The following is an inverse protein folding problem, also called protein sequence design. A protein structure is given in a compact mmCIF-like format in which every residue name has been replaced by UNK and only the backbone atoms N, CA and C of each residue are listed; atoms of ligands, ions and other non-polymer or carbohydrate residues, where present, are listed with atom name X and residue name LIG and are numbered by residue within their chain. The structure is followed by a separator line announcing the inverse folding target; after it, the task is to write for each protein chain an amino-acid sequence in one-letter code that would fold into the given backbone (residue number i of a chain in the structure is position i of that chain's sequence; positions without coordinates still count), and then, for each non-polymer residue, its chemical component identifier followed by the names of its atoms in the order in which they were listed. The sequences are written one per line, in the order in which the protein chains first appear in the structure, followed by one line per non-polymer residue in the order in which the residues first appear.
data_IF_972752894585
#
_entry.id   IF_972752894585
#
_cell.length_a   1.000
_cell.length_b   1.000
_cell.length_c   1.000
_cell.angle_alpha   90.00
_cell.angle_beta   90.00
_cell.angle_gamma   90.00
#
_symmetry.space_group_name_H-M   'P 1'
#
loop_
_entity.id
_entity.type
_entity.pdbx_description
1 polymer ?
#
# COMPACT_ATOMS: atom_id res chain seq x y z
N UNK A 1 17.90 -5.98 -4.08
CA UNK A 1 16.96 -5.75 -4.56
C UNK A 1 16.50 -4.75 -3.11
N UNK A 2 15.93 -4.07 -3.11
CA UNK A 2 14.99 -3.18 -1.90
C UNK A 2 13.81 -3.83 -1.40
N UNK A 3 13.24 -3.67 -0.21
CA UNK A 3 11.91 -3.88 -0.01
C UNK A 3 10.95 -2.66 -0.07
N UNK A 4 10.05 -2.33 -0.57
CA UNK A 4 9.31 -1.49 -0.26
C UNK A 4 8.36 -1.40 1.22
N UNK A 5 8.77 -0.62 2.07
CA UNK A 5 8.24 -0.43 3.67
C UNK A 5 6.68 -1.07 3.51
N UNK A 6 5.60 -0.19 2.76
CA UNK A 6 4.58 -0.73 3.29
C UNK A 6 3.84 -1.51 2.40
N UNK A 7 4.24 -1.99 1.35
CA UNK A 7 3.92 -3.52 0.97
C UNK A 7 4.62 -4.70 1.04
N UNK A 8 5.56 -4.61 1.38
CA UNK A 8 7.09 -5.59 1.42
C UNK A 8 7.31 -6.15 -0.09
N UNK A 9 6.99 -5.36 -0.78
CA UNK A 9 6.96 -5.78 -2.37
C UNK A 9 8.35 -5.67 -2.86
N UNK A 10 9.29 -6.51 -2.93
CA UNK A 10 11.04 -6.67 -2.96
C UNK A 10 10.90 -5.76 -4.83
N UNK A 11 11.61 -4.52 -4.87
CA UNK A 11 11.76 -4.36 -6.28
C UNK A 11 13.39 -4.21 -6.74
N UNK A 12 13.79 -4.13 -7.49
CA UNK A 12 15.17 -3.82 -8.10
C UNK A 12 15.87 -2.58 -7.56
N UNK A 13 14.73 -1.52 -7.61
CA UNK A 13 14.84 -0.28 -7.09
C UNK A 13 13.62 0.55 -6.60
N UNK A 14 13.78 2.21 -6.10
CA UNK A 14 13.01 2.59 -5.99
C UNK A 14 12.44 3.66 -6.61
N UNK A 15 12.61 3.50 -7.77
CA UNK A 15 12.64 4.75 -8.94
C UNK A 15 11.46 4.93 -9.66
N UNK A 16 11.01 3.45 -9.88
CA UNK A 16 9.59 3.27 -10.17
C UNK A 16 8.47 3.36 -9.50
N UNK A 17 7.58 4.60 -9.06
CA UNK A 17 6.80 4.52 -7.90
C UNK A 17 5.56 5.61 -9.19
N UNK A 18 4.53 4.83 -8.13
CA UNK A 18 2.89 5.50 -8.12
C UNK A 18 2.97 7.21 -7.11
N UNK A 19 2.13 7.79 -8.06
CA UNK A 19 1.99 9.31 -7.76
C UNK A 19 0.87 9.76 -8.51
N UNK A 20 0.26 10.79 -7.72
CA UNK A 20 -0.94 11.80 -8.47
C UNK A 20 -2.38 10.66 -8.59
N UNK A 21 -2.48 9.69 -7.42
CA UNK A 21 -3.35 8.66 -7.29
C UNK A 21 -4.76 9.46 -6.69
N UNK A 22 -5.57 8.86 -8.15
CA UNK A 22 -7.16 9.93 -8.16
C UNK A 22 -8.06 8.39 -8.13
N UNK A 23 -9.21 8.62 -7.16
CA UNK A 23 -10.32 7.80 -6.83
C UNK A 23 -11.49 8.31 -7.11
N UNK A 24 -12.16 6.95 -7.21
CA UNK A 24 -13.63 6.90 -7.39
C UNK A 24 -14.42 5.73 -7.32
N UNK A 25 -15.44 5.85 -6.03
CA UNK A 25 -15.92 4.60 -6.00
C UNK A 25 -17.28 4.44 -6.34
N UNK A 26 -17.47 4.06 -7.29
CA UNK A 26 -18.36 3.35 -8.18
C UNK A 26 -19.61 2.54 -7.33
N UNK A 27 -19.87 2.14 -5.92
CA UNK A 27 -20.49 1.51 -5.45
C UNK A 27 -20.25 -0.15 -5.90
N UNK A 28 -19.59 -0.74 -7.18
CA UNK A 28 -19.27 -1.76 -7.67
C UNK A 28 -17.97 -2.19 -7.14
N UNK A 29 -17.08 -1.50 -6.97
CA UNK A 29 -15.65 -1.00 -7.13
C UNK A 29 -14.82 0.28 -7.00
N UNK A 30 -13.58 0.33 -6.98
CA UNK A 30 -12.85 1.38 -6.45
C UNK A 30 -12.62 1.77 -7.91
N UNK A 31 -12.81 2.33 -8.64
CA UNK A 31 -11.82 2.50 -10.19
C UNK A 31 -10.73 3.98 -9.70
N UNK A 32 -9.50 3.96 -10.67
CA UNK A 32 -7.88 4.76 -10.24
C UNK A 32 -7.56 5.00 -11.01
N UNK A 33 -7.12 6.24 -10.72
CA UNK A 33 -5.67 6.46 -12.14
C UNK A 33 -4.57 6.91 -11.07
N UNK A 34 -3.18 6.53 -11.20
CA UNK A 34 -2.47 6.88 -10.69
C UNK A 34 -1.09 7.68 -12.03
N UNK A 35 -0.12 8.07 -11.98
CA UNK A 35 1.14 8.40 -12.74
C UNK A 35 1.84 7.60 -12.03
N UNK A 36 2.48 6.74 -13.05
CA UNK A 36 3.79 6.01 -12.93
C UNK A 36 5.05 6.90 -13.35
N UNK A 37 5.56 6.89 -12.32
CA UNK A 37 7.14 7.66 -12.39
C UNK A 37 8.35 6.40 -12.54
N UNK A 38 9.69 7.15 -13.48
CA UNK A 38 10.85 6.62 -12.93
C UNK A 38 11.62 7.60 -12.48
N UNK A 39 11.75 7.92 -11.14
CA UNK A 39 12.31 9.36 -10.56
C UNK A 39 11.39 10.31 -11.14
N UNK A 40 12.04 11.36 -11.68
CA UNK A 40 11.43 12.34 -12.06
C UNK A 40 10.68 12.24 -13.29
N UNK A 41 10.38 11.14 -14.41
CA UNK A 41 10.04 11.36 -15.37
C UNK A 41 8.83 10.34 -15.75
N UNK A 42 7.88 10.87 -16.12
CA UNK A 42 6.84 10.03 -15.85
C UNK A 42 6.56 9.06 -17.44
N UNK A 43 6.17 8.04 -17.19
CA UNK A 43 6.53 6.81 -17.79
C UNK A 43 5.45 6.06 -18.26
N UNK A 44 3.88 6.69 -17.78
CA UNK A 44 2.52 5.83 -18.41
C UNK A 44 1.86 6.48 -16.96
N UNK A 45 0.53 5.64 -17.25
CA UNK A 45 -0.65 6.21 -16.44
C UNK A 45 -1.05 4.45 -15.65
N UNK A 46 -1.14 3.94 -14.72
CA UNK A 46 -1.67 3.04 -14.03
C UNK A 46 -3.26 3.67 -14.20
N UNK A 47 -3.96 2.05 -14.38
CA UNK A 47 -5.37 2.47 -14.71
C UNK A 47 -6.52 1.15 -13.88
N UNK A 48 -7.36 0.99 -13.19
CA UNK A 48 -8.24 0.19 -12.99
C UNK A 48 -9.44 0.60 -13.17
N UNK A 49 -10.57 0.51 -13.82
CA UNK A 49 -11.54 0.82 -14.33
C UNK A 49 -12.45 0.51 -13.19
N UNK A 50 -12.18 -0.24 -12.00
CA UNK A 50 -13.13 -0.48 -10.58
C UNK A 50 -14.55 -1.32 -10.98
N UNK A 51 -14.25 -2.27 -12.27
CA UNK A 51 -15.36 -3.44 -12.69
C UNK A 51 -14.89 -4.57 -12.55
N UNK A 52 -14.12 -4.61 -10.93
CA UNK A 52 -13.03 -6.11 -10.80
C UNK A 52 -12.48 -6.44 -11.75
N UNK A 53 -11.92 -5.84 -13.04
CA UNK A 53 -11.11 -5.74 -14.11
C UNK A 53 -9.58 -5.74 -13.47
N UNK A 54 -8.57 -6.14 -14.29
CA UNK A 54 -7.42 -5.85 -13.63
C UNK A 54 -6.57 -4.20 -13.69
N UNK A 55 -5.92 -4.09 -13.06
CA UNK A 55 -5.09 -3.25 -12.89
C UNK A 55 -3.65 -3.09 -14.18
N UNK A 56 -3.75 -2.31 -15.16
CA UNK A 56 -2.83 -2.19 -16.25
C UNK A 56 -2.29 -0.81 -16.38
N UNK A 57 -1.57 -0.56 -17.75
CA UNK A 57 -0.51 0.27 -17.33
C UNK A 57 -0.45 1.00 -18.94
N UNK A 58 -1.27 2.12 -19.06
CA UNK A 58 -1.53 2.67 -19.72
C UNK A 58 -0.02 3.78 -20.74
N UNK A 59 0.64 3.22 -21.23
CA UNK A 59 2.20 3.93 -21.78
C UNK A 59 2.39 3.97 -23.10
N UNK A 60 3.34 4.44 -23.63
CA UNK A 60 3.83 4.24 -25.07
C UNK A 60 5.01 3.20 -24.81
N UNK A 61 5.00 2.29 -26.37
CA UNK A 61 5.82 1.08 -26.13
C UNK A 61 6.73 0.96 -25.31
N UNK A 62 8.16 1.73 -25.84
CA UNK A 62 9.21 1.76 -24.94
C UNK A 62 9.25 1.92 -23.25
N UNK A 63 8.12 2.80 -23.12
CA UNK A 63 7.89 3.10 -21.42
C UNK A 63 7.24 1.80 -20.62
N UNK A 64 6.44 1.25 -21.42
CA UNK A 64 6.14 0.14 -21.32
C UNK A 64 6.86 -1.09 -21.22
N UNK A 65 7.89 -1.41 -22.60
CA UNK A 65 9.10 -2.49 -21.73
C UNK A 65 9.79 -2.53 -21.19
N UNK A 66 10.06 -0.87 -20.81
CA UNK A 66 11.32 -0.08 -19.64
C UNK A 66 10.50 -1.20 -17.92
N UNK A 67 8.98 -1.15 -18.59
CA UNK A 67 8.11 -0.98 -17.02
C UNK A 67 8.23 -2.94 -17.01
N UNK A 68 7.80 -3.56 -17.90
CA UNK A 68 7.75 -5.21 -17.91
C UNK A 68 9.40 -5.46 -17.66
N UNK A 69 10.83 -5.01 -17.72
CA UNK A 69 12.05 -5.36 -18.13
C UNK A 69 12.07 -4.68 -15.91
N UNK A 70 11.18 -3.97 -15.59
CA UNK A 70 11.35 -3.62 -14.07
C UNK A 70 10.58 -5.06 -13.24
N UNK A 71 9.07 -4.84 -13.62
CA UNK A 71 8.35 -5.91 -13.15
C UNK A 71 9.02 -7.52 -12.88
N UNK A 72 9.59 -7.88 -14.34
CA UNK A 72 10.09 -9.21 -14.09
C UNK A 72 10.89 -9.62 -12.73
N UNK A 73 11.68 -8.47 -12.44
CA UNK A 73 12.76 -8.70 -11.13
C UNK A 73 12.19 -8.93 -9.88
N UNK A 74 10.43 -7.89 -9.89
CA UNK A 74 10.06 -7.92 -8.34
C UNK A 74 9.59 -9.09 -8.19
N UNK A 75 9.78 -8.97 -6.92
CA UNK A 75 8.98 -10.59 -5.85
C UNK A 75 7.79 -9.75 -5.01
N UNK A 76 7.65 -10.92 -4.42
CA UNK A 76 6.39 -10.68 -3.40
C UNK A 76 7.59 -10.61 -1.93
N UNK A 77 6.84 -10.75 -0.66
CA UNK A 77 7.84 -11.07 0.50
C UNK A 77 7.87 -11.95 0.78
N UNK A 78 7.64 -12.76 0.13
CA UNK A 78 8.27 -14.41 0.33
C UNK A 78 9.00 -14.97 -0.95
N UNK A 79 9.16 -13.72 -1.76
CA UNK A 79 10.57 -13.84 -2.99
C UNK A 79 9.93 -14.64 -4.19
N UNK A 80 8.39 -14.61 -4.33
CA UNK A 80 8.01 -15.40 -5.39
C UNK A 80 8.14 -14.16 -6.61
N UNK A 81 8.02 -14.70 -7.82
CA UNK A 81 7.49 -13.51 -8.71
C UNK A 81 6.32 -12.80 -8.80
N UNK A 82 6.00 -11.58 -9.12
CA UNK A 82 4.74 -10.81 -9.47
C UNK A 82 4.11 -11.03 -10.73
N UNK A 83 3.31 -10.59 -11.51
CA UNK A 83 2.80 -10.27 -12.24
C UNK A 83 2.90 -8.64 -12.52
N UNK A 84 2.54 -8.21 -13.72
CA UNK A 84 2.65 -6.20 -14.04
C UNK A 84 1.83 -6.45 -13.10
N UNK A 85 0.26 -6.38 -13.04
CA UNK A 85 -0.68 -6.54 -12.30
C UNK A 85 -0.22 -6.27 -10.92
N UNK A 86 0.36 -7.11 -10.46
CA UNK A 86 0.59 -7.24 -8.91
C UNK A 86 1.25 -6.09 -8.70
N UNK A 87 2.62 -5.76 -9.59
CA UNK A 87 3.61 -4.52 -9.33
C UNK A 87 2.76 -3.41 -9.36
N UNK A 88 2.25 -2.83 -10.40
CA UNK A 88 1.65 -1.98 -10.39
C UNK A 88 0.30 -1.70 -8.77
N UNK A 89 -0.35 -2.45 -8.76
CA UNK A 89 -1.15 -2.50 -7.44
C UNK A 89 -0.08 -2.28 -6.44
N UNK A 90 0.81 -2.80 -6.35
CA UNK A 90 1.85 -2.62 -5.44
C UNK A 90 2.27 -1.34 -4.87
N UNK A 91 2.49 -0.77 -6.54
CA UNK A 91 3.23 0.74 -6.61
C UNK A 91 1.97 1.63 -6.19
N UNK A 92 0.75 1.28 -6.54
CA UNK A 92 -0.16 2.36 -6.20
C UNK A 92 -0.68 1.91 -4.50
N UNK A 93 -0.35 1.27 -3.91
CA UNK A 93 -0.49 0.60 -2.45
C UNK A 93 0.30 1.34 -1.87
N UNK A 94 1.62 1.16 -2.14
CA UNK A 94 2.98 1.83 -1.95
C UNK A 94 2.46 3.74 -1.28
N UNK A 95 1.93 4.32 -2.55
CA UNK A 95 1.74 4.97 -2.23
C UNK A 95 0.87 5.86 -1.70
N UNK A 96 -0.13 4.97 -1.63
CA UNK A 96 -1.56 5.34 -0.74
C UNK A 96 -0.98 4.86 0.79
N UNK A 97 -0.34 4.13 1.28
CA UNK A 97 0.14 3.79 2.55
C UNK A 97 0.79 4.70 3.21
N UNK A 98 1.91 5.28 2.33
CA UNK A 98 3.17 6.31 2.42
C UNK A 98 1.99 7.58 2.38
N UNK A 99 1.21 8.30 1.99
CA UNK A 99 0.48 9.29 2.15
C UNK A 99 -0.26 8.75 3.68
N UNK A 100 -1.09 8.37 3.63
CA UNK A 100 -1.59 7.43 4.66
C UNK A 100 -1.16 7.77 6.31
N UNK A 101 -0.32 7.07 6.00
CA UNK A 101 1.00 6.78 7.65
C UNK A 101 1.42 8.79 7.66
N UNK A 102 1.72 9.49 6.93
CA UNK A 102 2.36 11.01 6.60
C UNK A 102 1.25 11.90 6.94
N UNK A 103 0.05 11.74 6.86
CA UNK A 103 -1.58 12.49 7.04
C UNK A 103 -1.40 11.63 8.49
N UNK A 104 -1.74 10.56 9.13
CA UNK A 104 -2.05 10.42 10.37
C UNK A 104 -0.97 10.61 11.53
N UNK A 105 0.62 10.65 11.19
CA UNK A 105 1.73 11.05 12.35
C UNK A 105 1.46 12.74 12.22
N UNK A 106 1.20 13.81 11.19
CA UNK A 106 0.63 14.86 11.26
C UNK A 106 -0.33 15.23 12.41
N UNK A 107 -1.30 14.42 12.20
CA UNK A 107 -2.27 14.35 13.24
C UNK A 107 -2.21 13.28 14.43
N UNK A 108 -1.19 13.41 14.96
CA UNK A 108 -1.10 12.30 15.93
C UNK A 108 -1.43 11.30 16.19
N UNK A 109 -1.53 10.43 15.03
CA UNK A 109 -2.68 9.72 15.21
C UNK A 109 -1.89 8.13 14.47
N UNK A 110 -2.02 6.91 14.63
CA UNK A 110 -1.51 5.51 14.15
C UNK A 110 -1.93 4.92 13.13
N UNK A 111 -1.54 4.63 12.30
CA UNK A 111 -2.05 3.64 11.56
C UNK A 111 -2.25 1.77 11.65
N UNK A 112 -3.59 1.82 11.52
CA UNK A 112 -4.04 0.28 11.38
C UNK A 112 -4.37 -0.25 10.30
N UNK A 113 -3.88 -1.52 9.82
CA UNK A 113 -5.09 -2.06 8.93
C UNK A 113 -5.48 -3.25 9.22
N UNK A 114 -7.12 -3.74 8.87
CA UNK A 114 -7.55 -4.91 9.19
C UNK A 114 -7.87 -5.88 7.82
N UNK A 115 -7.46 -6.73 7.67
CA UNK A 115 -7.75 -8.24 6.35
C UNK A 115 -8.76 -8.82 6.78
N UNK A 116 -9.85 -9.10 6.23
CA UNK A 116 -10.61 -10.06 5.81
C UNK A 116 -10.41 -11.72 5.58
N UNK A 117 -11.11 -12.45 4.96
CA UNK A 117 -10.78 -13.72 5.01
C UNK A 117 -10.55 -13.24 3.09
N UNK A 118 -10.59 -13.31 2.82
CA UNK A 118 -9.95 -12.80 0.88
C UNK A 118 -8.50 -11.81 1.30
N UNK A 119 -7.96 -11.52 2.01
CA UNK A 119 -6.66 -10.73 2.69
C UNK A 119 -6.83 -9.19 1.54
N UNK A 120 -8.00 -8.75 1.76
CA UNK A 120 -8.50 -7.24 1.57
C UNK A 120 -8.02 -6.21 2.71
N UNK A 121 -7.10 -5.46 2.43
CA UNK A 121 -6.82 -4.95 3.62
C UNK A 121 -7.88 -3.62 3.80
N UNK A 122 -8.73 -3.21 5.10
CA UNK A 122 -9.50 -1.93 5.43
C UNK A 122 -8.33 -1.25 6.34
N UNK A 123 -7.96 0.34 6.28
CA UNK A 123 -7.09 1.26 7.26
C UNK A 123 -7.98 1.53 7.94
N UNK A 124 -7.49 1.96 9.06
CA UNK A 124 -8.63 2.95 10.01
C UNK A 124 -6.98 3.68 11.04
N UNK A 125 -7.48 4.52 11.45
CA UNK A 125 -6.45 5.55 12.42
C UNK A 125 -7.11 5.49 13.97
N UNK A 126 -5.91 5.50 14.78
CA UNK A 126 -6.36 5.81 16.30
C UNK A 126 -5.13 6.92 16.85
N UNK A 127 -5.79 7.27 18.05
CA UNK A 127 -5.24 8.18 18.31
C UNK A 127 -4.87 7.42 20.03
N UNK A 128 -3.43 8.18 20.50
CA UNK A 128 -3.30 7.88 22.14
C UNK A 128 -3.82 9.04 22.86
N UNK A 129 -4.36 8.73 24.15
CA UNK A 129 -4.29 9.72 25.18
C UNK A 129 -3.09 11.20 25.08
N UNK A 130 -1.86 10.57 25.20
CA UNK A 130 -0.66 11.30 25.38
C UNK A 130 -0.65 12.51 23.67
N UNK A 131 -1.97 12.65 22.86
CA UNK A 131 -1.82 13.20 21.92
C UNK A 131 -0.19 13.64 21.32
N UNK A 132 0.48 12.27 20.97
CA UNK A 132 2.01 12.09 20.83
C UNK A 132 2.01 10.95 19.72
N UNK A 133 2.42 10.89 18.24
CA UNK A 133 2.98 9.60 18.05
C UNK A 133 4.34 8.90 18.77
N UNK A 134 3.98 7.91 19.07
CA UNK A 134 4.68 6.86 20.16
C UNK A 134 4.13 5.46 19.61
N UNK A 135 5.08 4.77 18.88
CA UNK A 135 4.34 3.68 18.26
C UNK A 135 4.49 2.46 19.22
N UNK A 136 5.56 2.81 20.32
CA UNK A 136 5.66 1.52 21.43
C UNK A 136 4.11 1.61 22.31
N UNK A 137 3.83 3.17 22.59
CA UNK A 137 2.83 2.78 23.08
C UNK A 137 1.39 2.18 22.29
N UNK A 138 1.43 2.70 21.34
CA UNK A 138 0.56 2.32 20.43
C UNK A 138 0.11 0.95 20.14
N UNK A 139 1.36 0.18 19.74
CA UNK A 139 1.83 -1.36 20.15
C UNK A 139 0.65 -1.96 21.12
N UNK A 140 1.24 -1.17 22.52
CA UNK A 140 0.56 -1.81 23.64
C UNK A 140 -1.12 -1.38 23.70
N UNK A 141 -1.24 -0.67 23.05
CA UNK A 141 -3.06 0.30 22.89
C UNK A 141 -3.30 -0.83 21.67
N UNK A 142 -2.67 -1.52 20.53
CA UNK A 142 -3.40 -2.10 19.60
C UNK A 142 -4.33 -3.44 20.21
N UNK A 143 -4.31 -4.25 20.97
CA UNK A 143 -4.99 -4.99 21.12
C UNK A 143 -6.30 -4.83 21.71
N UNK A 144 -6.23 -4.00 21.97
CA UNK A 144 -7.99 -3.19 22.50
C UNK A 144 -8.54 -2.45 21.69
N UNK A 145 -8.10 -2.55 20.64
CA UNK A 145 -8.69 -1.84 19.33
C UNK A 145 -10.00 -3.14 18.74
N UNK A 146 -11.17 -2.65 19.14
CA UNK A 146 -12.80 -3.13 18.50
C UNK A 146 -12.45 -3.30 16.67
N UNK A 147 -11.96 -4.73 16.54
CA UNK A 147 -11.76 -4.98 14.90
C UNK A 147 -13.07 -4.94 13.88
N UNK A 148 -13.24 -4.43 12.77
CA UNK A 148 -13.98 -4.45 12.09
C UNK A 148 -14.89 -5.86 11.84
N UNK A 149 -16.15 -5.63 11.56
CA UNK A 149 -17.20 -7.08 11.49
C UNK A 149 -16.31 -7.77 10.43
N UNK A 150 -15.56 -9.12 10.60
CA UNK A 150 -14.85 -10.36 9.71
C UNK A 150 -13.59 -9.68 9.28
N UNK A 151 -12.94 -8.90 10.31
CA UNK A 151 -11.73 -8.90 9.97
C UNK A 151 -11.20 -10.27 10.59
N UNK A 152 -9.92 -11.21 10.38
CA UNK A 152 -9.19 -12.09 10.75
C UNK A 152 -7.85 -12.12 11.11
N UNK A 153 -7.24 -10.78 10.53
CA UNK A 153 -5.84 -10.53 11.00
C UNK A 153 -5.80 -8.94 10.93
N UNK A 154 -5.14 -8.28 12.03
CA UNK A 154 -4.64 -6.57 12.01
C UNK A 154 -3.24 -6.53 12.25
N UNK A 155 -2.96 -5.53 11.59
CA UNK A 155 -1.75 -4.85 11.51
C UNK A 155 -1.42 -3.76 12.13
N UNK A 156 0.00 -3.10 12.68
CA UNK A 156 -0.24 -1.69 12.75
C UNK A 156 1.21 -1.12 12.23
N UNK A 157 1.02 0.15 11.70
CA UNK A 157 2.51 0.54 11.48
C UNK A 157 3.42 0.96 12.35
N UNK A 158 4.44 1.09 12.63
CA UNK A 158 4.93 0.99 13.78
C UNK A 158 6.67 1.31 12.94
N UNK A 159 6.71 2.63 12.18
CA UNK A 159 7.54 3.04 11.60
C UNK A 159 8.36 2.00 10.81
N UNK A 160 8.75 2.95 9.99
CA UNK A 160 9.88 2.41 8.80
C UNK A 160 10.92 1.27 9.56
N UNK A 161 11.70 1.96 10.30
CA UNK A 161 12.69 0.20 10.84
C UNK A 161 11.98 -0.46 11.55
N UNK A 162 10.76 -0.96 11.56
CA UNK A 162 9.38 -2.33 12.19
C UNK A 162 8.95 -2.42 10.87
N UNK A 163 8.58 -1.37 10.34
CA UNK A 163 7.24 -1.79 9.14
C UNK A 163 5.53 -2.36 9.62
N UNK A 164 4.82 -2.99 9.15
CA UNK A 164 3.50 -3.16 9.96
C UNK A 164 3.77 -4.66 10.86
N UNK A 165 2.87 -4.83 12.16
CA UNK A 165 3.42 -5.41 13.25
C UNK A 165 1.99 -6.11 13.42
N UNK A 166 1.58 -7.65 12.79
CA UNK A 166 0.67 -8.21 13.35
C UNK A 166 0.06 -8.01 14.81
N UNK A 167 -1.10 -8.00 15.00
CA UNK A 167 -1.37 -8.26 16.46
C UNK A 167 -2.96 -9.10 16.73
N UNK A 168 -3.64 -9.50 17.53
CA UNK A 168 -4.95 -10.22 17.97
C UNK A 168 -5.78 -8.85 18.20
N UNK A 169 -6.93 -8.40 17.59
CA UNK A 169 -7.79 -7.45 18.08
C UNK A 169 -8.68 -8.37 18.66
N UNK A 170 -9.34 -7.25 20.28
CA UNK A 170 -10.02 -7.94 21.02
C UNK A 170 -11.38 -8.07 20.54
#
# INVERSE_FOLDING_TARGET
MITLPHTGMQAPHNRMRATNLNEVDLDCGVAFTALLCEGAAVVGTIVNEGQGGPTYLRAAHEAHGAFSAFATQCRDRHGAPLTEEHVLDNLVDEHEYARQIASAERRKRHVVRYFDTADIPTSGTFALRSGRVDYNAAWKAAPRLTAPAGAVRAEIWMGDDRGWVAFTPA
#
